data_IF_302355273893
#
_entry.id   IF_302355273893
#
_cell.length_a   1.000
_cell.length_b   1.000
_cell.length_c   1.000
_cell.angle_alpha   90.00
_cell.angle_beta   90.00
_cell.angle_gamma   90.00
#
_symmetry.space_group_name_H-M   'P 1'
#
loop_
_entity.id
_entity.type
_entity.pdbx_description
1 polymer ?
#
# COMPACT_ATOMS: atom_id res chain seq x y z
N UNK A 1 1.24 3.90 11.86
CA UNK A 1 -0.02 4.19 11.37
C UNK A 1 -0.93 4.40 12.00
N UNK A 2 -2.13 4.61 11.82
CA UNK A 2 -3.53 5.18 12.86
C UNK A 2 -4.80 4.62 11.90
N UNK A 3 -5.17 3.59 12.21
CA UNK A 3 -6.63 2.98 11.61
C UNK A 3 -7.86 3.95 12.90
N UNK A 4 -8.96 4.40 12.30
CA UNK A 4 -10.07 4.60 12.97
C UNK A 4 -11.29 4.51 12.39
N UNK A 5 -12.22 3.59 12.81
CA UNK A 5 -13.27 3.16 12.26
C UNK A 5 -14.63 3.14 13.11
N UNK A 6 -15.87 3.95 12.59
CA UNK A 6 -17.33 3.65 13.18
C UNK A 6 -17.39 2.51 13.39
N UNK A 7 -16.85 1.57 13.00
CA UNK A 7 -17.82 -0.10 13.02
C UNK A 7 -16.79 -0.75 14.28
N UNK A 8 -17.06 -1.67 14.49
CA UNK A 8 -16.54 -2.47 15.62
C UNK A 8 -15.26 -3.47 14.90
N UNK A 9 -14.01 -2.95 15.71
CA UNK A 9 -12.75 -3.80 15.36
C UNK A 9 -12.59 -5.32 15.87
N UNK A 10 -12.64 -7.05 15.22
CA UNK A 10 -12.28 -7.77 15.93
C UNK A 10 -10.94 -7.47 16.22
N UNK A 11 -10.30 -7.30 17.37
CA UNK A 11 -8.93 -6.86 17.76
C UNK A 11 -8.34 -8.55 18.45
N UNK A 12 -8.89 -8.94 18.63
CA UNK A 12 -8.68 -10.35 18.96
C UNK A 12 -7.97 -11.49 17.66
N UNK A 13 -8.68 -10.70 16.31
CA UNK A 13 -8.39 -11.37 14.72
C UNK A 13 -7.56 -10.49 14.11
N UNK A 14 -6.80 -9.36 14.87
CA UNK A 14 -6.17 -8.74 14.12
C UNK A 14 -4.55 -9.33 14.06
N UNK A 15 -4.01 -9.77 12.61
CA UNK A 15 -2.20 -9.44 12.52
C UNK A 15 -1.94 -8.71 12.23
N UNK A 16 -0.69 -8.70 12.81
CA UNK A 16 0.45 -7.60 12.11
C UNK A 16 1.45 -8.29 11.70
N UNK A 17 2.38 -7.52 11.01
CA UNK A 17 3.58 -8.31 10.48
C UNK A 17 4.75 -7.53 10.52
N UNK A 18 4.95 -6.76 12.32
CA UNK A 18 5.96 -5.88 12.31
C UNK A 18 7.23 -6.89 12.41
N UNK A 19 7.54 -8.52 12.48
CA UNK A 19 8.31 -8.74 12.97
C UNK A 19 8.71 -9.81 11.48
N UNK A 20 7.71 -9.95 10.86
CA UNK A 20 7.68 -10.34 9.29
C UNK A 20 9.69 -10.42 8.91
N UNK A 21 10.51 -11.42 8.66
CA UNK A 21 11.84 -11.27 8.36
C UNK A 21 11.87 -10.93 6.76
N UNK A 22 13.06 -10.02 6.39
CA UNK A 22 12.93 -10.39 4.63
C UNK A 22 13.30 -11.17 4.02
N UNK A 23 14.17 -11.57 4.60
CA UNK A 23 15.04 -12.94 4.48
C UNK A 23 14.11 -13.89 4.16
N UNK A 24 12.95 -14.28 5.22
CA UNK A 24 12.01 -15.72 4.97
C UNK A 24 11.20 -15.40 3.84
N UNK A 25 10.73 -14.00 3.00
CA UNK A 25 9.91 -14.19 1.65
C UNK A 25 11.14 -15.24 0.65
N UNK A 26 10.52 -15.62 -0.39
CA UNK A 26 11.01 -16.48 -1.23
C UNK A 26 10.98 -15.17 -2.29
N UNK A 27 12.34 -15.22 -2.87
CA UNK A 27 13.00 -14.84 -4.31
C UNK A 27 12.91 -13.01 -3.59
N UNK A 28 12.88 -12.77 -2.61
CA UNK A 28 13.10 -11.15 -2.34
C UNK A 28 14.69 -10.61 -2.55
N UNK A 29 14.34 -9.65 -3.05
CA UNK A 29 15.20 -8.86 -3.70
C UNK A 29 16.39 -8.46 -2.97
N UNK A 30 16.20 -8.29 -1.81
CA UNK A 30 17.54 -8.57 -0.25
C UNK A 30 19.00 -9.10 -1.31
N UNK A 31 18.32 -10.39 -1.30
CA UNK A 31 19.61 -11.28 -1.78
C UNK A 31 20.02 -11.02 -3.09
N UNK A 32 19.83 -10.09 -4.11
CA UNK A 32 20.77 -9.78 -4.90
C UNK A 32 21.08 -8.52 -5.09
N UNK A 33 21.22 -7.61 -3.71
CA UNK A 33 21.98 -6.41 -3.65
C UNK A 33 23.40 -6.90 -3.34
N UNK A 34 24.28 -6.38 -3.85
CA UNK A 34 25.82 -6.28 -3.70
C UNK A 34 26.77 -5.19 -3.41
N UNK A 35 27.58 -5.01 -2.85
CA UNK A 35 28.69 -3.65 -2.43
C UNK A 35 29.38 -3.75 -3.88
N UNK A 36 30.76 -3.18 -4.32
CA UNK A 36 30.78 -2.66 -4.99
C UNK A 36 32.69 -4.03 -5.20
N UNK A 37 32.49 -4.78 -4.20
CA UNK A 37 33.07 -5.99 -4.18
C UNK A 37 32.62 -6.82 -4.13
N UNK A 38 31.09 -7.30 -4.32
CA UNK A 38 30.32 -8.18 -5.04
C UNK A 38 30.24 -8.74 -3.58
N UNK A 39 30.26 -8.57 -2.09
CA UNK A 39 29.94 -8.72 -1.31
C UNK A 39 28.15 -8.47 -0.93
N UNK A 40 27.45 -9.50 -0.30
CA UNK A 40 26.48 -9.06 -0.22
C UNK A 40 26.25 -7.18 0.78
N UNK A 41 24.94 -6.94 0.06
CA UNK A 41 24.90 -5.38 0.86
C UNK A 41 24.75 -5.22 2.24
N UNK A 42 23.72 -6.30 2.54
CA UNK A 42 23.32 -6.61 3.59
C UNK A 42 24.45 -7.89 4.39
N UNK A 43 25.36 -7.82 5.38
CA UNK A 43 26.10 -9.49 5.91
C UNK A 43 25.18 -10.62 6.54
N UNK A 44 25.46 -11.54 6.04
CA UNK A 44 24.32 -12.34 6.80
C UNK A 44 23.68 -12.43 8.10
N UNK A 45 24.66 -11.70 9.29
CA UNK A 45 24.21 -11.16 10.88
C UNK A 45 22.99 -10.51 10.50
N UNK A 46 22.74 -9.32 9.63
CA UNK A 46 21.97 -8.24 9.39
C UNK A 46 21.09 -8.87 8.98
N UNK A 47 20.62 -10.29 7.62
CA UNK A 47 19.86 -10.66 7.03
C UNK A 47 19.14 -11.27 8.26
N UNK A 48 19.57 -12.08 8.92
CA UNK A 48 18.85 -12.81 10.08
C UNK A 48 17.68 -11.60 11.01
N UNK A 49 17.89 -10.78 11.07
CA UNK A 49 16.93 -10.11 12.22
C UNK A 49 16.48 -8.59 11.20
N UNK A 50 16.58 -8.48 9.89
CA UNK A 50 16.40 -7.29 8.74
C UNK A 50 14.90 -7.77 8.29
N UNK A 51 13.75 -6.59 9.27
CA UNK A 51 12.30 -7.07 9.09
C UNK A 51 11.84 -6.35 7.54
N UNK A 52 11.00 -7.29 7.31
CA UNK A 52 11.07 -6.68 5.94
C UNK A 52 10.32 -5.11 5.74
N UNK A 53 9.30 -4.82 6.84
CA UNK A 53 8.36 -3.87 6.90
C UNK A 53 9.42 -2.87 7.33
N UNK A 54 9.39 -1.36 7.19
CA UNK A 54 10.43 -0.48 7.87
C UNK A 54 9.62 -0.08 8.71
N UNK A 55 7.83 -0.01 8.71
CA UNK A 55 7.08 0.15 10.11
C UNK A 55 5.91 -1.03 9.78
N UNK A 56 5.23 -1.27 9.67
CA UNK A 56 4.57 -2.54 9.65
C UNK A 56 3.21 -2.91 8.82
N UNK A 57 3.20 -4.17 8.12
CA UNK A 57 1.85 -4.49 7.84
C UNK A 57 0.55 -4.71 8.85
N UNK A 58 -0.61 -4.72 8.60
CA UNK A 58 -1.56 -4.83 9.25
C UNK A 58 -2.90 -5.72 8.54
N UNK A 59 -2.97 -6.46 9.04
CA UNK A 59 -4.96 -7.24 8.42
C UNK A 59 -5.54 -6.82 10.00
N UNK A 60 -6.52 -5.62 9.80
CA UNK A 60 -7.93 -5.50 10.89
C UNK A 60 -8.58 -6.13 10.16
N UNK A 61 -9.45 -6.51 10.86
CA UNK A 61 -11.04 -7.24 10.39
C UNK A 61 -11.90 -6.25 11.04
N UNK A 62 -12.34 -5.65 10.40
CA UNK A 62 -13.57 -4.72 10.74
C UNK A 62 -15.09 -5.02 10.18
N UNK A 63 -16.41 -4.90 11.41
CA UNK A 63 -17.20 -5.61 11.57
C UNK A 63 -18.30 -4.84 11.00
N UNK A 64 -18.89 -4.68 9.77
CA UNK A 64 -19.30 -4.17 9.67
C UNK A 64 -21.13 -4.70 9.03
N UNK A 65 -22.06 -4.91 9.84
CA UNK A 65 -23.27 -5.48 9.98
C UNK A 65 -23.12 -6.71 10.22
N UNK A 66 -23.16 -8.07 9.08
CA UNK A 66 -23.12 -9.47 9.55
C UNK A 66 -21.92 -9.87 9.06
N UNK A 67 -20.83 -9.02 8.47
CA UNK A 67 -19.97 -9.13 7.45
C UNK A 67 -18.41 -8.57 8.37
N UNK A 68 -17.35 -9.68 7.71
CA UNK A 68 -16.05 -8.99 7.80
C UNK A 68 -15.46 -8.48 6.95
N UNK A 69 -14.93 -7.04 6.92
CA UNK A 69 -13.97 -6.50 6.02
C UNK A 69 -12.68 -6.60 6.17
N UNK A 70 -11.99 -6.82 5.63
CA UNK A 70 -10.33 -6.98 6.32
C UNK A 70 -9.93 -5.48 5.76
N UNK A 71 -9.43 -4.71 6.27
CA UNK A 71 -8.48 -3.23 6.19
C UNK A 71 -6.87 -3.84 6.23
N UNK A 72 -6.01 -3.92 4.95
CA UNK A 72 -4.55 -4.39 4.83
C UNK A 72 -3.87 -2.94 4.68
N UNK A 73 -3.67 -2.13 6.20
CA UNK A 73 -2.75 -0.92 5.92
C UNK A 73 -1.57 -1.54 5.95
N UNK A 74 -0.55 -0.75 5.04
CA UNK A 74 0.75 -0.48 4.90
C UNK A 74 1.03 0.86 4.66
N UNK A 75 2.70 1.38 4.95
CA UNK A 75 3.10 1.86 4.59
C UNK A 75 4.88 1.86 4.04
N UNK A 76 4.80 1.07 2.97
CA UNK A 76 6.21 0.51 2.72
C UNK A 76 7.42 1.76 2.57
N UNK A 77 8.39 1.47 2.23
CA UNK A 77 9.49 2.27 2.59
C UNK A 77 9.98 3.45 1.36
N UNK A 78 9.59 4.44 1.37
CA UNK A 78 10.03 5.49 -0.20
C UNK A 78 11.20 4.83 -0.58
N UNK A 79 11.04 4.95 -2.43
CA UNK A 79 11.82 4.22 -2.92
C UNK A 79 13.21 5.09 -3.03
N UNK A 80 13.40 6.20 -2.33
CA UNK A 80 14.66 7.41 -1.95
C UNK A 80 15.53 7.41 -1.43
N UNK A 81 16.13 8.46 -1.51
CA UNK A 81 17.94 8.74 -0.45
C UNK A 81 18.46 7.24 -0.07
N UNK A 82 18.51 6.61 -1.40
CA UNK A 82 19.33 5.38 -1.35
C UNK A 82 21.02 5.50 -2.52
N UNK A 83 21.85 4.80 -2.75
CA UNK A 83 22.71 4.33 -3.24
C UNK A 83 22.02 3.46 -5.08
N UNK A 84 23.30 3.40 -5.88
CA UNK A 84 23.29 2.37 -7.16
C UNK A 84 22.76 0.73 -6.63
N UNK A 85 22.68 0.62 -5.27
CA UNK A 85 22.32 -0.89 -4.97
C UNK A 85 20.62 -0.65 -4.72
N UNK A 86 20.28 0.42 -4.63
CA UNK A 86 18.51 0.82 -4.89
C UNK A 86 18.54 0.10 -3.86
N UNK A 87 18.24 0.01 -2.77
CA UNK A 87 18.14 -0.64 -1.15
C UNK A 87 16.61 -0.73 -0.73
N UNK A 88 16.07 0.90 -0.90
CA UNK A 88 15.14 1.41 -0.38
C UNK A 88 13.51 0.81 -1.90
N UNK A 89 14.32 0.95 -3.42
CA UNK A 89 13.69 0.79 -4.51
C UNK A 89 13.05 -0.96 -4.26
N UNK A 90 14.12 -1.57 -4.03
CA UNK A 90 13.82 -3.38 -3.83
C UNK A 90 13.06 -3.42 -2.36
N UNK A 91 13.19 -2.75 -1.25
CA UNK A 91 12.24 -3.11 -0.04
C UNK A 91 10.74 -2.74 -0.14
N UNK A 92 10.52 -1.66 -1.03
CA UNK A 92 9.53 -1.09 -1.52
C UNK A 92 8.97 -1.76 -2.78
N UNK A 93 9.38 -2.54 -3.03
CA UNK A 93 8.66 -3.17 -3.87
C UNK A 93 7.96 -4.84 -3.51
N UNK A 94 8.98 -5.08 -2.38
CA UNK A 94 8.99 -6.63 -1.76
C UNK A 94 7.86 -6.38 -0.49
N UNK A 95 7.68 -5.01 0.05
CA UNK A 95 6.84 -4.33 1.17
C UNK A 95 5.53 -4.33 0.02
N UNK A 96 5.36 -4.14 -1.03
CA UNK A 96 3.95 -4.18 -1.77
C UNK A 96 3.92 -5.70 -2.44
N UNK A 97 5.09 -6.17 -2.62
CA UNK A 97 4.77 -7.82 -2.83
C UNK A 97 3.88 -8.78 -2.03
N UNK A 98 4.43 -7.96 -0.14
CA UNK A 98 3.79 -8.71 0.12
C UNK A 98 2.21 -9.25 0.51
N UNK A 99 1.64 -7.79 -0.31
CA UNK A 99 -0.12 -7.87 0.37
C UNK A 99 -0.15 -8.80 -1.20
N UNK A 100 0.53 -8.85 -2.57
CA UNK A 100 0.53 -9.65 -3.46
C UNK A 100 0.34 -11.45 -3.28
N UNK A 101 0.87 -11.77 -2.37
CA UNK A 101 1.27 -12.95 -1.98
C UNK A 101 0.34 -13.24 -0.96
N UNK A 102 -0.08 -12.32 -0.14
CA UNK A 102 -1.27 -12.13 1.33
C UNK A 102 -2.54 -12.43 0.54
N UNK A 103 -2.77 -11.82 -0.32
CA UNK A 103 -3.96 -12.18 -1.52
C UNK A 103 -4.00 -13.32 -1.97
N UNK A 104 -3.14 -13.87 -2.74
CA UNK A 104 -2.58 -15.10 -3.48
C UNK A 104 -3.00 -16.70 -2.80
N UNK A 105 -2.95 -17.67 -3.47
CA UNK A 105 -3.38 -18.88 -2.92
C UNK A 105 -2.52 -19.39 -1.63
N UNK A 106 -3.43 -20.43 -1.35
CA UNK A 106 -2.69 -20.52 -0.05
C UNK A 106 -1.03 -21.17 -0.07
N UNK A 107 -0.68 -21.93 -1.25
CA UNK A 107 0.80 -21.90 -1.97
C UNK A 107 1.76 -20.67 -2.04
N UNK A 108 1.11 -19.55 -2.73
CA UNK A 108 1.82 -18.33 -2.59
C UNK A 108 2.01 -17.56 -0.83
N UNK A 109 1.11 -17.48 -0.26
CA UNK A 109 1.00 -17.17 1.11
C UNK A 109 1.99 -18.29 2.43
N UNK A 110 1.77 -19.42 2.26
CA UNK A 110 1.96 -20.41 3.29
C UNK A 110 3.44 -19.89 3.43
N UNK A 111 4.14 -19.07 3.62
CA UNK A 111 5.48 -18.57 4.09
C UNK A 111 5.79 -16.74 4.77
N UNK A 112 4.02 -16.88 4.98
CA UNK A 112 3.78 -15.65 5.63
C UNK A 112 3.19 -15.82 6.88
N UNK A 113 3.99 -15.40 7.84
CA UNK A 113 3.64 -15.56 9.50
C UNK A 113 3.50 -13.87 10.24
N UNK A 114 2.34 -13.58 11.03
CA UNK A 114 2.38 -12.76 11.96
C UNK A 114 3.17 -12.66 13.29
N UNK A 115 3.12 -11.93 13.91
CA UNK A 115 3.74 -11.94 14.97
C UNK A 115 3.18 -12.54 16.20
N UNK A 116 2.56 -13.19 16.08
CA UNK A 116 1.86 -14.21 16.77
C UNK A 116 2.42 -15.85 16.27
N UNK A 117 3.10 -15.72 14.89
CA UNK A 117 3.33 -17.10 14.02
C UNK A 117 2.64 -17.70 14.02
N UNK A 118 1.31 -17.03 13.28
CA UNK A 118 0.05 -17.83 12.89
C UNK A 118 0.32 -17.67 11.14
N UNK A 119 0.27 -18.49 10.44
CA UNK A 119 0.98 -18.39 8.83
C UNK A 119 -0.29 -18.73 8.26
N UNK A 120 0.18 -18.54 7.04
CA UNK A 120 -0.87 -18.11 6.05
C UNK A 120 -1.61 -16.74 5.34
N UNK A 121 -2.56 -16.54 4.11
CA UNK A 121 -2.67 -15.48 3.64
C UNK A 121 -3.78 -14.96 3.85
N UNK A 122 -4.78 -13.83 3.40
CA UNK A 122 -6.13 -12.92 3.83
C UNK A 122 -7.43 -14.58 3.43
N UNK A 123 -8.02 -15.41 4.59
CA UNK A 123 -9.09 -16.10 4.31
C UNK A 123 -10.64 -15.11 3.67
N UNK A 124 -10.44 -13.88 4.13
CA UNK A 124 -11.74 -13.33 3.79
C UNK A 124 -12.07 -12.83 2.24
N UNK A 125 -13.06 -12.81 1.80
CA UNK A 125 -13.15 -12.35 0.88
C UNK A 125 -13.37 -11.05 0.27
N UNK A 126 -13.75 -9.84 1.20
CA UNK A 126 -13.83 -8.65 1.52
C UNK A 126 -12.98 -7.84 2.21
N UNK A 127 -12.02 -7.37 1.31
CA UNK A 127 -10.66 -6.39 2.25
C UNK A 127 -10.83 -5.19 1.34
N UNK A 128 -9.93 -4.13 1.92
CA UNK A 128 -9.32 -3.00 1.52
C UNK A 128 -8.22 -2.69 1.54
N UNK A 129 -7.17 -2.91 0.65
CA UNK A 129 -5.63 -2.64 1.11
C UNK A 129 -5.40 -0.54 0.64
N UNK A 130 -5.23 -0.45 2.21
CA UNK A 130 -5.22 1.58 1.83
C UNK A 130 -3.47 1.36 2.45
N UNK A 131 -2.93 2.61 2.19
CA UNK A 131 -1.81 3.35 2.47
C UNK A 131 -1.31 4.08 1.10
N UNK A 132 -0.10 4.97 2.18
CA UNK A 132 0.71 5.39 1.18
C UNK A 132 1.61 4.07 0.32
N UNK A 133 1.59 4.02 -0.35
CA UNK A 133 2.49 2.37 -0.94
C UNK A 133 3.89 3.30 -1.73
N UNK A 134 3.86 4.38 -1.47
CA UNK A 134 4.88 5.09 -2.40
C UNK A 134 5.93 4.55 -3.87
N UNK A 135 4.73 4.40 -4.40
CA UNK A 135 5.36 3.64 -5.38
C UNK A 135 3.55 4.19 -6.70
N UNK A 136 4.04 4.30 -7.90
CA UNK A 136 3.25 4.27 -8.94
C UNK A 136 3.30 3.20 -10.25
N UNK A 137 3.11 3.35 -10.87
CA UNK A 137 3.49 2.30 -12.35
C UNK A 137 3.88 3.04 -13.34
N UNK A 138 3.54 4.88 -13.20
CA UNK A 138 3.92 5.67 -14.33
C UNK A 138 4.74 6.84 -13.55
N UNK A 139 5.06 7.15 -12.53
CA UNK A 139 5.99 8.15 -11.98
C UNK A 139 6.63 7.78 -11.08
N UNK A 140 7.66 8.68 -10.78
CA UNK A 140 8.61 8.34 -9.58
C UNK A 140 9.56 7.17 -9.51
N UNK A 141 10.62 6.96 -8.71
CA UNK A 141 11.45 5.83 -8.75
C UNK A 141 11.57 4.57 -8.01
N UNK A 142 10.27 4.37 -7.96
CA UNK A 142 9.82 2.51 -7.48
C UNK A 142 9.81 1.47 -8.52
N UNK A 143 10.88 0.35 -7.64
CA UNK A 143 10.34 -0.45 -9.26
C UNK A 143 8.68 -0.95 -9.34
N UNK A 144 8.35 -0.65 -10.30
CA UNK A 144 6.74 -0.94 -11.06
C UNK A 144 6.45 -2.19 -10.98
N UNK A 145 6.95 -3.08 -10.95
CA UNK A 145 6.54 -4.35 -11.07
C UNK A 145 5.41 -4.36 -9.92
N UNK A 146 5.52 -4.05 -8.57
CA UNK A 146 5.32 -4.79 -7.04
C UNK A 146 4.04 -3.96 -7.17
N UNK A 147 3.84 -2.72 -7.31
CA UNK A 147 2.49 -2.16 -7.59
C UNK A 147 1.47 -2.30 -8.69
N UNK A 148 2.53 -2.79 -9.97
CA UNK A 148 2.12 -3.25 -10.95
C UNK A 148 1.14 -4.66 -10.69
N UNK A 149 1.85 -5.83 -10.49
CA UNK A 149 0.98 -6.77 -9.68
C UNK A 149 0.18 -6.70 -8.70
N UNK A 150 0.19 -5.82 -8.26
CA UNK A 150 -0.75 -5.94 -7.07
C UNK A 150 -2.24 -5.26 -7.11
N UNK A 151 -1.96 -3.96 -8.35
CA UNK A 151 -3.25 -3.47 -9.26
C UNK A 151 -3.49 -4.23 -10.02
N UNK A 152 -3.10 -5.13 -11.07
CA UNK A 152 -3.36 -6.62 -11.79
C UNK A 152 -4.16 -7.57 -10.89
N UNK A 153 -4.03 -7.88 -9.61
CA UNK A 153 -4.21 -9.16 -8.89
C UNK A 153 -5.68 -9.42 -8.95
N UNK A 154 -6.37 -10.33 -9.21
CA UNK A 154 -7.44 -10.77 -9.51
C UNK A 154 -8.37 -10.70 -8.35
N UNK A 155 -7.96 -10.88 -7.15
CA UNK A 155 -8.55 -10.19 -6.08
C UNK A 155 -9.07 -8.62 -5.84
N UNK A 156 -8.39 -7.72 -6.58
CA UNK A 156 -8.55 -6.32 -6.36
C UNK A 156 -9.71 -6.04 -7.73
N UNK A 157 -10.22 -4.97 -6.95
CA UNK A 157 -11.12 -4.61 -8.11
C UNK A 157 -10.89 -3.63 -8.81
N UNK A 158 -10.56 -4.02 -10.51
CA UNK A 158 -10.28 -2.89 -11.67
C UNK A 158 -11.25 -1.84 -12.20
N UNK A 159 -10.28 -0.37 -12.56
CA UNK A 159 -11.54 0.39 -12.48
C UNK A 159 -11.16 1.83 -11.47
N UNK A 160 -11.25 1.22 -10.25
CA UNK A 160 -11.11 2.31 -9.28
C UNK A 160 -9.62 2.94 -9.43
N UNK A 161 -10.40 4.54 -10.14
CA UNK A 161 -8.99 5.58 -10.17
C UNK A 161 -9.37 6.63 -9.33
N UNK A 162 -9.92 6.86 -8.23
CA UNK A 162 -9.62 8.48 -7.67
C UNK A 162 -8.93 9.48 -8.10
N UNK A 163 -9.17 10.38 -8.54
CA UNK A 163 -9.16 11.86 -8.91
C UNK A 163 -9.49 13.07 -8.76
N UNK A 164 -8.43 13.74 -9.19
CA UNK A 164 -8.96 15.35 -8.48
C UNK A 164 -8.86 16.11 -9.76
N UNK A 165 -9.28 17.45 -9.50
CA UNK A 165 -9.06 18.60 -10.39
C UNK A 165 -7.76 19.55 -10.16
N UNK A 166 -8.02 19.07 -8.66
CA UNK A 166 -6.48 20.11 -8.04
C UNK A 166 -5.40 19.20 -8.31
N UNK A 167 -5.27 18.09 -8.56
CA UNK A 167 -4.28 17.06 -8.86
C UNK A 167 -3.71 17.34 -10.38
N UNK A 168 -5.03 17.83 -11.23
CA UNK A 168 -4.39 18.13 -12.47
C UNK A 168 -4.84 19.84 -12.94
N UNK A 169 -4.14 20.38 -11.70
CA UNK A 169 -4.33 21.59 -12.11
C UNK A 169 -2.52 21.99 -11.18
N UNK A 170 -2.04 21.02 -10.49
CA UNK A 170 -0.65 21.31 -9.70
C UNK A 170 0.34 20.58 -10.37
N UNK A 171 -0.46 19.56 -11.31
CA UNK A 171 1.05 18.84 -12.78
C UNK A 171 -0.24 19.18 -14.17
N UNK A 172 -0.56 20.35 -14.33
CA UNK A 172 -1.04 20.06 -15.94
C UNK A 172 -0.41 19.88 -17.03
N UNK A 173 1.08 19.45 -16.84
CA UNK A 173 2.02 19.30 -17.59
C UNK A 173 2.29 17.43 -17.98
N UNK A 174 1.66 16.79 -16.74
CA UNK A 174 1.85 15.36 -16.42
C UNK A 174 0.26 14.95 -17.10
N UNK A 175 -0.18 13.66 -18.19
CA UNK A 175 -1.31 12.76 -18.22
C UNK A 175 -1.58 12.55 -16.80
N UNK A 176 -1.24 12.38 -16.14
CA UNK A 176 -1.46 11.16 -14.88
C UNK A 176 -1.78 12.12 -13.64
N UNK A 177 -1.64 13.77 -13.82
CA UNK A 177 -1.76 14.28 -12.66
C UNK A 177 -3.15 14.38 -12.12
N UNK A 178 -4.59 14.05 -12.68
CA UNK A 178 -5.75 13.73 -12.25
C UNK A 178 -5.71 12.51 -11.56
N UNK A 179 -4.62 11.95 -10.80
CA UNK A 179 -4.22 10.52 -10.44
C UNK A 179 -3.98 10.88 -9.21
N UNK A 180 -2.84 12.11 -9.24
CA UNK A 180 -1.83 12.13 -8.04
C UNK A 180 -1.97 12.52 -6.61
N UNK A 181 -1.79 12.41 -5.94
CA UNK A 181 -2.25 11.73 -4.23
C UNK A 181 -1.29 12.68 -3.32
N UNK A 182 -0.16 13.43 -4.26
CA UNK A 182 0.73 14.08 -3.52
C UNK A 182 1.65 15.10 -4.34
N UNK A 183 1.61 15.72 -3.50
CA UNK A 183 2.38 17.54 -4.24
C UNK A 183 3.52 17.42 -5.01
N UNK A 184 4.20 16.63 -4.80
CA UNK A 184 5.25 16.27 -5.87
C UNK A 184 5.07 15.65 -7.29
N UNK A 185 3.91 15.68 -7.38
CA UNK A 185 3.45 14.94 -8.48
C UNK A 185 3.16 13.39 -8.74
N UNK A 186 2.73 12.93 -8.06
CA UNK A 186 2.97 10.84 -8.14
C UNK A 186 1.43 10.87 -7.17
N UNK A 187 1.15 9.59 -7.54
CA UNK A 187 0.04 8.83 -7.18
C UNK A 187 0.73 8.14 -6.09
N UNK A 188 1.00 8.40 -4.48
CA UNK A 188 1.77 7.39 -3.92
C UNK A 188 0.73 6.72 -2.90
N UNK A 189 -0.70 7.06 -2.91
CA UNK A 189 -1.92 6.81 -1.94
C UNK A 189 -2.51 5.89 -2.22
N UNK A 190 -3.20 4.94 -1.83
CA UNK A 190 -4.22 3.48 -2.11
C UNK A 190 -5.17 3.41 -1.71
N UNK A 191 -6.38 3.74 -2.03
CA UNK A 191 -7.11 2.46 -1.09
C UNK A 191 -8.16 2.08 -2.36
N UNK A 192 -7.88 0.38 -2.16
CA UNK A 192 -7.85 -0.57 -3.29
C UNK A 192 -9.31 -1.53 -2.51
N UNK A 193 -10.13 -2.00 -3.50
CA UNK A 193 -10.88 -2.77 -3.19
C UNK A 193 -11.15 -4.00 -3.49
N UNK A 194 -11.82 -5.16 -2.16
CA UNK A 194 -11.78 -6.26 -3.24
C UNK A 194 -12.62 -6.52 -4.77
N UNK A 195 -12.29 -7.23 -5.80
CA UNK A 195 -12.65 -7.55 -6.61
C UNK A 195 -14.32 -7.79 -5.99
N UNK A 196 -14.60 -8.80 -5.53
CA UNK A 196 -16.23 -9.40 -4.91
C UNK A 196 -16.75 -8.41 -3.78
N UNK A 197 -18.22 -8.37 -3.24
CA UNK A 197 -18.36 -7.52 -2.36
C UNK A 197 -18.90 -6.38 -2.23
N UNK A 198 -18.82 -5.62 -3.45
CA UNK A 198 -18.70 -4.08 -3.06
C UNK A 198 -19.35 -3.69 -4.70
N UNK A 199 -20.28 -3.06 -4.42
CA UNK A 199 -20.64 -1.68 -5.85
C UNK A 199 -20.05 -0.37 -5.50
N UNK A 200 -19.15 0.15 -6.35
CA UNK A 200 -18.29 1.12 -6.05
C UNK A 200 -19.64 2.17 -6.63
N UNK A 201 -19.67 3.37 -5.66
CA UNK A 201 -20.64 4.41 -5.62
C UNK A 201 -20.05 5.45 -6.39
N UNK A 202 -18.98 5.88 -5.63
CA UNK A 202 -18.14 7.23 -6.09
C UNK A 202 -16.58 6.78 -5.39
N UNK A 203 -15.56 8.30 -5.95
CA UNK A 203 -13.93 7.85 -5.46
C UNK A 203 -13.12 9.44 -5.80
N UNK A 204 -12.80 10.02 -5.28
CA UNK A 204 -11.81 10.98 -5.42
C UNK A 204 -10.88 11.21 -4.66
N UNK A 205 -9.52 12.25 -4.98
CA UNK A 205 -8.74 12.69 -4.27
C UNK A 205 -9.27 14.24 -3.71
N UNK A 206 -9.37 14.60 -2.23
CA UNK A 206 -9.41 15.71 -1.64
C UNK A 206 -8.26 16.48 -2.30
N UNK A 207 -8.78 17.39 -3.52
CA UNK A 207 -7.59 17.86 -3.31
C UNK A 207 -8.51 19.21 -4.05
N UNK A 208 -9.18 20.30 -3.41
CA UNK A 208 -9.39 21.52 -4.11
C UNK A 208 -8.35 22.41 -4.68
N UNK A 209 -8.80 23.21 -5.91
CA UNK A 209 -8.00 24.00 -6.47
C UNK A 209 -7.83 24.98 -5.70
N UNK A 210 -6.63 26.25 -6.46
CA UNK A 210 -6.62 27.36 -5.85
C UNK A 210 -7.99 28.06 -6.20
N UNK A 211 -8.54 29.13 -4.74
CA UNK A 211 -10.09 29.89 -5.41
C UNK A 211 -11.24 28.90 -4.56
N UNK A 212 -11.18 27.79 -4.27
CA UNK A 212 -12.08 26.89 -4.27
C UNK A 212 -12.49 27.01 -2.85
N UNK A 213 -13.52 26.32 -2.39
CA UNK A 213 -13.74 26.20 -0.68
C UNK A 213 -12.94 25.21 -0.16
N UNK A 214 -12.25 25.38 1.04
CA UNK A 214 -11.50 24.65 1.62
C UNK A 214 -10.00 24.19 1.06
N UNK A 215 -9.73 24.64 0.15
CA UNK A 215 -7.88 25.07 -0.56
C UNK A 215 -7.17 25.60 0.41
N UNK A 216 -7.23 25.83 1.48
CA UNK A 216 -6.66 26.57 2.44
C UNK A 216 -6.22 25.04 3.47
N UNK A 217 -6.65 24.39 3.34
CA UNK A 217 -6.26 22.96 4.16
C UNK A 217 -5.25 22.28 2.91
N UNK A 218 -4.84 22.37 1.96
CA UNK A 218 -4.36 21.66 0.92
C UNK A 218 -3.08 23.10 0.55
N UNK A 219 -3.59 23.94 0.78
CA UNK A 219 -2.29 24.41 0.10
C UNK A 219 -1.00 25.07 0.39
N UNK A 220 -0.54 23.85 0.96
CA UNK A 220 0.95 23.88 1.87
C UNK A 220 1.24 22.81 2.44
N UNK A 221 1.96 21.74 2.69
CA UNK A 221 2.67 20.74 3.44
C UNK A 221 2.39 21.18 5.03
N UNK A 222 2.52 22.91 5.50
CA UNK A 222 2.49 23.16 6.41
C UNK A 222 0.34 23.10 7.19
N UNK A 223 -0.22 23.57 5.73
CA UNK A 223 -1.53 23.52 6.50
C UNK A 223 -2.22 22.06 6.66
N UNK A 224 -1.55 20.60 6.04
CA UNK A 224 -1.97 19.41 6.66
C UNK A 224 -1.01 18.64 6.21
N UNK A 225 -0.71 18.33 4.98
CA UNK A 225 0.15 17.38 4.66
C UNK A 225 0.70 17.56 2.99
N UNK A 226 1.99 16.95 2.60
CA UNK A 226 2.26 17.03 1.48
C UNK A 226 1.65 15.99 0.41
N UNK A 227 0.49 15.26 0.96
CA UNK A 227 -0.63 14.59 1.05
C UNK A 227 -1.82 14.36 1.12
N UNK A 228 -2.76 13.96 -0.43
CA UNK A 228 -3.86 14.42 0.06
C UNK A 228 -4.65 12.77 0.11
N UNK A 229 -5.62 13.35 0.84
CA UNK A 229 -7.07 12.56 1.12
C UNK A 229 -7.56 11.44 -0.10
N UNK A 230 -7.44 9.90 0.23
CA UNK A 230 -7.99 9.78 -0.50
C UNK A 230 -9.30 9.09 -0.53
N UNK A 231 -9.85 8.82 -1.42
CA UNK A 231 -11.62 8.44 -0.27
C UNK A 231 -12.05 7.29 -1.55
N UNK A 232 -12.89 6.46 -1.44
CA UNK A 232 -13.98 5.59 -1.87
C UNK A 232 -14.84 5.61 -0.99
N UNK A 233 -16.41 5.70 -1.80
CA UNK A 233 -17.87 5.04 -1.31
C UNK A 233 -18.28 3.96 -1.88
N UNK A 234 -18.41 2.89 -0.84
CA UNK A 234 -18.62 1.23 -1.46
C UNK A 234 -19.91 1.24 -0.63
N UNK A 235 -20.69 0.84 -1.00
CA UNK A 235 -21.93 -0.19 -0.77
C UNK A 235 -21.45 -1.32 -0.81
N UNK A 236 -21.86 -2.42 0.40
CA UNK A 236 -21.60 -3.68 0.88
C UNK A 236 -23.23 -4.52 -0.43
N UNK A 237 -22.30 -5.37 -0.78
CA UNK A 237 -23.22 -6.58 -1.55
C UNK A 237 -23.69 -7.56 -0.44
N UNK A 238 -24.37 -8.32 -0.51
CA UNK A 238 -24.85 -9.27 -0.32
C UNK A 238 -23.80 -10.60 -1.15
N UNK A 239 -23.27 -11.99 -0.66
CA UNK A 239 -22.71 -12.87 -1.20
C UNK A 239 -23.23 -13.41 -2.57
#
# INVERSE_FOLDING_TARGET
MLLLSRYPIAVEKVRTFQNFLWRDMPDNLMQSMRTEEGEFWYPPKVQKVLRLSSKSHWDIPVMIIDEVVHVLASHPTPPVFDGPEDRNGRRNHDEIRFWVDYLGTEKESAYIYDDEQQFGGLEGRRFLVLGDLNASTEEGDARREGIAELLAHPRVKRGLLPTSDGGRANRSDSPFGPTHTAEWGMRADYVLASAAGWRLLDAGVFWPRPGEPLHRLVKSRRASSDHRLVWIDLELQAP
#
